data_IF_998900355185
#
_entry.id   IF_998900355185
#
_cell.length_a   1.000
_cell.length_b   1.000
_cell.length_c   1.000
_cell.angle_alpha   90.00
_cell.angle_beta   90.00
_cell.angle_gamma   90.00
#
_symmetry.space_group_name_H-M   'P 1'
#
loop_
_entity.id
_entity.type
_entity.pdbx_description
1 polymer ?
#
# COMPACT_ATOMS: atom_id res chain seq x y z
N UNK A 1 -26.10 -9.22 -25.76
CA UNK A 1 -26.46 -9.95 -24.36
C UNK A 1 -25.62 -11.09 -24.01
N UNK A 2 -25.96 -12.20 -25.44
CA UNK A 2 -25.54 -13.41 -24.73
C UNK A 2 -24.27 -13.74 -25.23
N UNK A 3 -23.48 -13.17 -26.42
CA UNK A 3 -22.44 -13.62 -26.33
C UNK A 3 -22.20 -12.82 -24.99
N UNK A 4 -21.92 -11.43 -24.76
CA UNK A 4 -21.34 -11.31 -23.87
C UNK A 4 -20.96 -11.33 -22.73
N UNK A 5 -22.22 -12.36 -22.30
CA UNK A 5 -22.61 -12.90 -21.07
C UNK A 5 -21.11 -14.52 -20.99
N UNK A 6 -21.62 -15.03 -22.46
CA UNK A 6 -20.73 -15.97 -22.43
C UNK A 6 -19.12 -15.71 -22.69
N UNK A 7 -18.83 -14.37 -23.10
CA UNK A 7 -17.73 -13.95 -23.12
C UNK A 7 -17.06 -13.41 -21.56
N UNK A 8 -18.08 -12.87 -20.82
CA UNK A 8 -17.85 -12.51 -19.63
C UNK A 8 -17.63 -14.08 -18.90
N UNK A 9 -17.95 -15.11 -19.21
CA UNK A 9 -17.97 -16.47 -18.12
C UNK A 9 -16.71 -17.31 -18.45
N UNK A 10 -15.60 -16.84 -19.40
CA UNK A 10 -14.37 -17.36 -19.60
C UNK A 10 -13.48 -16.55 -19.73
N UNK A 11 -13.70 -15.10 -19.21
CA UNK A 11 -12.29 -14.29 -18.82
C UNK A 11 -12.08 -14.50 -17.71
N UNK A 12 -10.54 -15.23 -18.06
CA UNK A 12 -9.59 -15.25 -16.86
C UNK A 12 -9.30 -14.23 -15.84
N UNK A 13 -9.47 -14.75 -14.76
CA UNK A 13 -9.41 -13.80 -13.25
C UNK A 13 -7.91 -12.86 -13.32
N UNK A 14 -8.10 -11.75 -14.02
CA UNK A 14 -6.64 -10.19 -13.65
C UNK A 14 -6.04 -10.17 -12.13
N UNK A 15 -5.11 -10.07 -12.88
CA UNK A 15 -4.14 -9.76 -11.37
C UNK A 15 -4.01 -8.53 -11.27
N UNK A 16 -4.25 -8.17 -9.96
CA UNK A 16 -4.11 -6.46 -9.94
C UNK A 16 -3.25 -6.22 -8.85
N UNK A 17 -1.40 -5.44 -8.93
CA UNK A 17 -0.73 -5.42 -7.94
C UNK A 17 -1.12 -3.97 -7.46
N UNK A 18 -1.41 -3.58 -6.15
CA UNK A 18 -1.58 -2.89 -5.42
C UNK A 18 -0.91 -2.56 -4.77
N UNK A 19 -0.20 -1.12 -4.35
CA UNK A 19 0.43 -0.38 -3.43
C UNK A 19 -0.99 -0.20 -2.17
N UNK A 20 -0.10 -0.24 -0.42
CA UNK A 20 -0.81 -0.26 0.37
C UNK A 20 0.07 -0.11 1.22
N UNK A 21 1.54 0.29 0.84
CA UNK A 21 2.40 0.66 2.07
C UNK A 21 2.80 2.30 2.29
N UNK A 22 3.64 2.67 3.18
CA UNK A 22 3.69 4.00 3.83
C UNK A 22 3.88 5.21 3.00
N UNK A 23 4.51 4.70 1.65
CA UNK A 23 4.90 5.89 1.08
C UNK A 23 4.22 5.56 -0.51
N UNK A 24 4.49 6.01 -1.26
CA UNK A 24 4.47 6.51 -2.64
C UNK A 24 5.79 5.79 -3.74
N UNK A 25 6.95 4.64 -3.09
CA UNK A 25 7.66 4.00 -3.65
C UNK A 25 7.02 2.64 -4.54
N UNK A 26 6.41 2.32 -3.81
CA UNK A 26 5.67 0.95 -4.13
C UNK A 26 5.15 1.35 -5.48
N UNK A 27 3.99 2.44 -5.58
CA UNK A 27 3.36 2.83 -6.43
C UNK A 27 3.97 3.41 -7.70
N UNK A 28 5.49 4.02 -7.53
CA UNK A 28 6.07 4.54 -8.74
C UNK A 28 6.96 3.19 -9.21
N UNK A 29 6.74 2.36 -8.63
CA UNK A 29 7.84 1.07 -9.01
C UNK A 29 6.40 -0.01 -10.24
N UNK A 30 5.68 -0.18 -9.45
CA UNK A 30 4.54 -0.78 -10.23
C UNK A 30 4.44 0.05 -11.14
N UNK A 31 4.28 1.46 -11.69
CA UNK A 31 4.54 2.16 -12.84
C UNK A 31 5.23 2.08 -13.60
N UNK A 32 6.72 2.07 -13.14
CA UNK A 32 8.22 1.55 -14.11
C UNK A 32 8.22 0.13 -14.69
N UNK A 33 7.29 -0.49 -13.75
CA UNK A 33 7.40 -2.02 -14.36
C UNK A 33 6.06 -2.29 -15.58
N UNK A 34 5.03 -1.70 -15.56
CA UNK A 34 4.14 -1.82 -15.87
C UNK A 34 3.37 -2.90 -15.63
N UNK A 35 3.20 -3.03 -14.28
CA UNK A 35 2.10 -3.86 -13.25
C UNK A 35 1.50 -3.23 -12.98
N UNK A 36 1.00 -1.37 -13.02
CA UNK A 36 0.12 -0.65 -12.36
C UNK A 36 -0.78 -0.45 -13.83
N UNK A 37 -1.87 -1.15 -13.33
CA UNK A 37 -2.82 -1.47 -14.46
C UNK A 37 -3.95 0.12 -14.07
N UNK A 38 -3.98 0.53 -12.74
CA UNK A 38 -4.90 1.69 -12.28
C UNK A 38 -4.95 1.83 -11.35
N UNK A 39 -4.87 3.19 -10.64
CA UNK A 39 -4.33 3.73 -9.52
C UNK A 39 -5.45 3.73 -8.61
N UNK A 40 -4.86 3.22 -7.15
CA UNK A 40 -5.47 2.88 -5.83
C UNK A 40 -5.52 3.88 -4.63
N UNK A 41 -6.03 3.87 -3.90
CA UNK A 41 -6.28 4.86 -2.94
C UNK A 41 -5.41 5.14 -2.48
N UNK A 42 -4.38 4.34 -1.57
CA UNK A 42 -3.69 4.21 -0.68
C UNK A 42 -2.23 4.50 -1.24
N UNK A 43 -1.76 3.89 -2.62
CA UNK A 43 -0.63 3.92 -3.40
C UNK A 43 0.01 5.44 -3.37
N UNK A 44 -0.48 6.40 -3.29
CA UNK A 44 0.12 7.91 -3.26
C UNK A 44 -0.15 8.23 -1.88
N UNK A 45 -0.58 7.90 -1.19
CA UNK A 45 -0.90 8.79 -0.10
C UNK A 45 0.08 8.19 1.35
N UNK A 46 0.35 9.19 2.62
CA UNK A 46 0.88 7.76 3.52
C UNK A 46 0.25 7.69 4.30
N UNK A 47 0.71 5.84 4.75
CA UNK A 47 -0.28 5.33 5.31
C UNK A 47 0.37 4.18 6.16
N UNK A 48 -0.65 3.75 6.89
CA UNK A 48 0.37 2.27 7.43
C UNK A 48 -1.13 1.17 7.27
N UNK A 49 -0.43 -0.04 7.71
CA UNK A 49 -1.71 -0.85 7.49
C UNK A 49 -2.23 -0.97 8.22
N UNK A 50 -2.45 -0.38 9.22
CA UNK A 50 -3.71 -0.09 10.66
C UNK A 50 -5.31 1.14 10.43
N UNK A 51 -4.30 2.21 9.52
CA UNK A 51 -5.31 3.17 8.96
C UNK A 51 -5.98 2.55 7.53
N UNK A 52 -4.96 1.72 6.53
CA UNK A 52 -5.71 1.05 5.76
C UNK A 52 -6.88 -0.03 6.32
N UNK A 53 -6.38 -0.45 7.37
CA UNK A 53 -7.79 -1.60 7.54
C UNK A 53 -9.28 -0.90 8.31
N UNK A 54 -8.67 0.36 8.90
CA UNK A 54 -9.64 0.73 9.10
C UNK A 54 -10.41 2.05 8.02
N UNK A 55 -9.81 2.10 7.59
CA UNK A 55 -10.61 2.92 6.40
C UNK A 55 -11.43 1.59 5.15
N UNK A 56 -10.87 0.33 5.02
CA UNK A 56 -11.90 -0.44 4.42
C UNK A 56 -13.17 -1.16 5.21
N UNK A 57 -12.62 -0.85 6.72
CA UNK A 57 -13.31 -1.51 7.62
C UNK A 57 -14.29 -0.81 7.24
N UNK A 58 -14.80 0.40 7.59
CA UNK A 58 -15.71 1.59 7.96
C UNK A 58 -15.69 1.92 6.51
N UNK A 59 -15.47 0.95 5.31
CA UNK A 59 -15.86 1.16 3.72
C UNK A 59 -16.13 2.43 3.32
N UNK A 60 -14.85 3.38 4.26
CA UNK A 60 -14.30 4.72 3.30
C UNK A 60 -15.52 5.94 3.22
N UNK A 61 -16.39 5.62 5.15
CA UNK A 61 -17.59 6.35 5.06
C UNK A 61 -16.86 8.07 5.25
N UNK A 62 -16.02 7.74 6.55
CA UNK A 62 -15.23 8.97 6.92
C UNK A 62 -13.66 9.61 5.94
N UNK A 63 -13.80 8.89 4.88
CA UNK A 63 -12.06 8.86 4.32
C UNK A 63 -12.24 10.00 3.53
N UNK A 64 -13.37 10.99 3.48
CA UNK A 64 -13.54 12.18 2.83
C UNK A 64 -14.49 13.19 3.13
N UNK A 65 -14.63 13.07 4.51
CA UNK A 65 -15.53 13.39 5.21
C UNK A 65 -14.87 14.85 5.98
N UNK A 66 -15.35 16.14 5.29
CA UNK A 66 -14.81 17.14 5.50
C UNK A 66 -14.59 17.20 7.10
N UNK A 67 -15.47 16.90 7.88
CA UNK A 67 -15.16 17.59 9.26
C UNK A 67 -13.91 16.75 10.01
N UNK A 68 -13.82 15.58 9.17
CA UNK A 68 -12.15 15.21 9.61
C UNK A 68 -11.24 15.87 8.85
N UNK A 69 -11.20 16.14 7.93
CA UNK A 69 -10.20 16.86 7.00
C UNK A 69 -9.82 17.88 7.34
N UNK A 70 -8.30 18.01 7.51
CA UNK A 70 -7.20 19.38 8.13
C UNK A 70 -6.01 19.71 7.26
N UNK A 71 -5.86 20.55 7.46
CA UNK A 71 -4.61 21.62 6.81
C UNK A 71 -3.35 20.72 7.64
N UNK A 72 -2.64 20.24 7.26
CA UNK A 72 -0.56 20.20 8.00
C UNK A 72 0.47 20.48 7.46
N UNK A 73 1.27 20.67 7.71
CA UNK A 73 2.42 21.12 7.48
C UNK A 73 2.86 19.49 7.40
N UNK A 74 4.38 19.01 6.46
CA UNK A 74 5.34 18.31 6.49
C UNK A 74 5.95 18.91 6.08
N UNK A 75 6.71 19.06 6.56
CA UNK A 75 8.10 19.78 6.47
C UNK A 75 7.90 21.61 5.83
N UNK A 76 7.86 21.52 4.48
CA UNK A 76 8.08 22.66 3.84
C UNK A 76 6.15 22.79 3.05
N UNK A 77 5.91 21.40 3.16
CA UNK A 77 4.41 21.42 2.34
C UNK A 77 3.11 21.21 3.08
N UNK A 78 2.22 22.13 2.40
CA UNK A 78 1.02 22.08 2.75
C UNK A 78 0.03 20.57 2.64
N UNK A 79 0.19 19.71 3.57
CA UNK A 79 -0.79 18.57 3.11
C UNK A 79 -2.35 18.75 3.80
N UNK A 80 -3.14 17.63 3.66
CA UNK A 80 -4.06 17.38 4.21
C UNK A 80 -3.94 16.37 4.73
N UNK A 81 -5.02 15.96 5.92
CA UNK A 81 -5.08 15.00 7.10
C UNK A 81 -6.56 14.74 7.10
N UNK A 82 -6.10 13.43 7.96
CA UNK A 82 -7.32 12.78 8.48
C UNK A 82 -7.37 12.33 9.53
N UNK A 83 -8.21 12.90 10.44
CA UNK A 83 -7.92 12.54 12.09
C UNK A 83 -8.82 11.54 12.59
N UNK A 84 -9.72 10.69 11.87
CA UNK A 84 -10.96 10.10 12.17
C UNK A 84 -10.33 8.70 12.32
N UNK A 85 -9.34 8.25 11.20
CA UNK A 85 -8.36 6.90 11.78
C UNK A 85 -7.02 7.25 12.41
N UNK A 86 -7.03 6.13 13.91
CA UNK A 86 -6.10 6.27 14.61
C UNK A 86 -5.45 5.10 14.07
N UNK A 87 -3.89 5.26 14.03
CA UNK A 87 -2.93 3.99 14.51
C UNK A 87 -2.81 3.90 15.56
N UNK A 88 -3.15 2.40 16.82
CA UNK A 88 -2.33 2.27 17.74
C UNK A 88 -0.83 1.93 17.59
N UNK A 89 -0.61 1.81 16.63
CA UNK A 89 0.83 1.68 15.65
C UNK A 89 1.46 2.36 15.68
N UNK A 90 2.75 2.50 16.76
CA UNK A 90 4.27 3.71 16.80
C UNK A 90 4.98 3.78 15.16
N UNK A 91 4.42 2.88 14.61
CA UNK A 91 5.55 2.36 13.23
C UNK A 91 5.93 3.65 12.09
N UNK A 92 5.46 4.87 12.76
CA UNK A 92 6.30 6.10 11.69
C UNK A 92 6.46 7.10 12.61
N UNK A 93 7.30 7.32 12.16
CA UNK A 93 8.45 8.98 12.62
C UNK A 93 7.25 10.00 12.62
N UNK A 94 6.68 10.31 13.90
CA UNK A 94 5.47 11.23 14.18
C UNK A 94 4.80 11.36 13.37
N UNK A 95 3.90 10.31 12.44
CA UNK A 95 2.70 10.74 11.86
C UNK A 95 1.42 10.34 12.46
N UNK A 96 0.96 11.42 13.53
CA UNK A 96 -0.62 10.66 14.05
C UNK A 96 -1.82 10.12 13.41
N UNK A 97 -1.59 10.80 12.07
CA UNK A 97 -3.07 10.82 11.50
C UNK A 97 -2.55 10.39 9.63
N UNK A 98 -3.52 10.10 9.75
CA UNK A 98 -3.69 9.63 7.41
C UNK A 98 -3.75 10.74 6.72
N UNK A 99 -2.14 10.55 5.76
CA UNK A 99 -2.21 11.77 5.03
C UNK A 99 -2.19 12.02 3.42
N UNK A 100 -2.63 12.76 2.96
CA UNK A 100 -3.25 12.86 1.30
C UNK A 100 -2.02 13.47 0.86
N UNK A 101 -0.78 13.27 0.95
CA UNK A 101 0.41 13.54 0.62
C UNK A 101 0.44 14.31 -1.15
N UNK A 102 -0.27 13.96 -2.21
CA UNK A 102 -0.29 14.70 -3.63
C UNK A 102 -1.94 15.27 -3.20
N UNK A 103 -2.73 15.30 -2.63
CA UNK A 103 -4.14 15.73 -3.10
C UNK A 103 -4.49 16.96 -1.82
N UNK A 104 -5.28 17.57 -2.18
CA UNK A 104 -5.60 18.73 -1.47
C UNK A 104 -7.53 18.16 -1.96
N UNK A 105 -7.83 17.26 -1.18
CA UNK A 105 -9.17 16.59 -0.37
C UNK A 105 -10.25 17.76 0.04
N UNK A 106 -9.53 19.10 0.39
CA UNK A 106 -10.01 19.83 1.16
C UNK A 106 -10.78 20.96 -0.26
N UNK A 107 -10.20 21.37 -0.91
CA UNK A 107 -10.56 22.66 -2.06
C UNK A 107 -10.47 22.19 -3.18
N UNK A 108 -9.58 21.24 -3.89
CA UNK A 108 -9.14 20.87 -5.06
C UNK A 108 -10.65 19.17 -5.48
N UNK A 109 -11.72 20.01 -6.27
CA UNK A 109 -12.76 18.82 -6.62
C UNK A 109 -12.35 17.90 -7.98
N UNK A 110 -11.05 18.53 -8.18
CA UNK A 110 -10.71 17.19 -9.61
C UNK A 110 -9.62 16.28 -8.89
N UNK A 111 -9.34 16.80 -7.41
CA UNK A 111 -8.61 15.86 -6.68
C UNK A 111 -9.62 14.89 -5.44
N UNK A 112 -10.73 15.35 -5.10
CA UNK A 112 -11.76 14.76 -4.98
C UNK A 112 -12.52 13.68 -5.38
N UNK A 113 -12.28 14.12 -6.77
CA UNK A 113 -13.01 13.16 -7.90
C UNK A 113 -12.24 11.41 -8.45
N UNK A 114 -10.81 12.53 -8.03
CA UNK A 114 -9.72 11.12 -8.57
C UNK A 114 -9.73 10.24 -7.22
N UNK A 115 -9.64 10.45 -6.39
CA UNK A 115 -9.97 10.12 -4.82
C UNK A 115 -11.24 8.79 -4.61
N UNK A 116 -12.54 9.57 -5.40
CA UNK A 116 -13.27 8.58 -5.23
C UNK A 116 -13.68 7.47 -6.52
N UNK A 117 -12.89 8.47 -7.82
CA UNK A 117 -12.75 6.93 -8.79
C UNK A 117 -11.73 6.05 -7.82
N UNK A 118 -10.97 6.56 -7.46
CA UNK A 118 -9.81 5.24 -7.33
C UNK A 118 -10.61 4.45 -5.61
N UNK A 119 -11.44 4.93 -4.92
CA UNK A 119 -11.92 3.91 -3.93
C UNK A 119 -13.09 3.27 -4.45
N UNK A 120 -13.40 4.01 -5.34
CA UNK A 120 -14.90 2.86 -6.09
C UNK A 120 -14.16 1.90 -7.18
N UNK A 121 -13.16 1.56 -7.62
CA UNK A 121 -11.84 1.14 -8.19
C UNK A 121 -11.38 -0.42 -7.41
N UNK A 122 -10.99 0.53 -6.28
CA UNK A 122 -10.97 -0.77 -5.14
C UNK A 122 -11.74 -1.55 -4.52
N UNK A 123 -12.98 -0.68 -4.65
CA UNK A 123 -13.85 -1.39 -3.99
C UNK A 123 -14.69 -2.61 -4.79
N UNK A 124 -14.80 -2.35 -6.34
CA UNK A 124 -14.97 -3.46 -6.96
C UNK A 124 -14.35 -4.45 -7.60
N UNK A 125 -13.14 -4.04 -7.24
CA UNK A 125 -11.70 -5.20 -7.11
C UNK A 125 -11.93 -6.01 -5.93
N UNK A 126 -12.19 -5.64 -4.77
CA UNK A 126 -12.20 -6.51 -3.70
C UNK A 126 -13.29 -7.11 -3.71
N UNK A 127 -14.73 -6.81 -4.34
CA UNK A 127 -15.95 -7.48 -4.69
C UNK A 127 -15.94 -8.85 -5.44
N UNK A 128 -14.34 -9.17 -6.42
CA UNK A 128 -14.43 -9.49 -8.12
C UNK A 128 -13.41 -10.90 -7.79
N UNK A 129 -13.67 -11.94 -8.76
CA UNK A 129 -12.91 -12.53 -8.26
C UNK A 129 -11.63 -12.70 -8.98
N UNK A 130 -11.20 -11.62 -9.38
CA UNK A 130 -9.91 -11.15 -9.90
C UNK A 130 -8.42 -11.44 -8.44
N UNK A 131 -7.20 -11.63 -8.82
CA UNK A 131 -6.61 -11.89 -8.36
C UNK A 131 -5.74 -10.57 -7.37
N UNK A 132 -5.18 -10.28 -6.21
CA UNK A 132 -5.32 -9.15 -5.60
C UNK A 132 -3.19 -9.53 -5.27
N UNK A 133 -2.66 -8.49 -5.81
CA UNK A 133 -0.80 -8.83 -4.82
C UNK A 133 -1.35 -7.68 -4.36
N UNK A 134 -0.72 -7.14 -3.07
CA UNK A 134 -1.29 -6.17 -2.18
C UNK A 134 0.72 -5.60 -1.68
N UNK A 135 1.38 -5.17 -2.06
CA UNK A 135 2.69 -4.48 -2.01
C UNK A 135 2.89 -3.49 -0.51
N UNK A 136 3.63 -3.95 0.42
CA UNK A 136 3.70 -2.89 1.63
C UNK A 136 5.12 -3.02 1.73
N UNK A 137 5.24 -1.56 1.95
CA UNK A 137 6.72 -1.24 1.66
C UNK A 137 6.79 -0.76 3.65
N UNK A 138 7.57 -1.35 4.22
CA UNK A 138 8.04 -1.50 5.53
C UNK A 138 9.02 -0.75 5.84
N UNK A 139 8.98 1.00 6.39
CA UNK A 139 10.25 1.58 6.49
C UNK A 139 10.60 1.17 7.74
N UNK A 140 11.94 1.08 7.65
CA UNK A 140 12.97 1.43 8.87
C UNK A 140 12.46 1.94 9.95
N UNK A 141 12.49 1.34 11.02
CA UNK A 141 11.69 2.23 12.52
C UNK A 141 12.72 1.72 13.43
N UNK A 142 13.24 2.35 14.62
CA UNK A 142 13.68 1.49 15.83
C UNK A 142 12.91 0.29 16.18
N UNK A 143 11.68 0.70 16.66
CA UNK A 143 10.82 -0.10 17.36
C UNK A 143 10.34 -1.21 16.46
N UNK A 144 10.40 -1.47 15.20
CA UNK A 144 10.07 -2.35 14.34
C UNK A 144 9.47 -3.59 14.65
N UNK A 145 8.22 -3.78 14.35
CA UNK A 145 7.97 -5.28 14.96
C UNK A 145 7.24 -5.52 13.84
N UNK A 146 7.80 -6.30 12.76
CA UNK A 146 7.42 -7.08 11.59
C UNK A 146 6.84 -8.41 11.74
N UNK A 147 6.89 -9.21 13.26
CA UNK A 147 6.03 -9.85 13.81
C UNK A 147 4.25 -9.69 13.86
N UNK A 148 4.21 -8.64 14.42
CA UNK A 148 3.19 -7.88 14.63
C UNK A 148 2.54 -7.08 13.17
N UNK A 149 2.80 -6.86 12.66
CA UNK A 149 3.00 -6.43 11.45
C UNK A 149 2.37 -7.74 10.29
N UNK A 150 2.70 -8.80 10.67
CA UNK A 150 2.46 -9.95 9.45
C UNK A 150 1.20 -10.33 10.39
N UNK A 151 0.59 -10.53 11.68
CA UNK A 151 -0.61 -10.15 12.70
C UNK A 151 -1.24 -9.93 11.67
N UNK A 152 -1.35 -8.48 11.92
CA UNK A 152 -2.27 -7.67 11.39
C UNK A 152 -2.48 -8.36 9.79
N UNK A 153 -1.40 -8.35 9.23
CA UNK A 153 -1.90 -8.58 7.59
C UNK A 153 -2.66 -10.44 7.37
N UNK A 154 -2.45 -10.76 8.56
CA UNK A 154 -3.42 -12.27 9.02
C UNK A 154 -4.87 -11.68 9.09
N UNK A 155 -4.88 -11.05 10.37
CA UNK A 155 -6.27 -10.33 10.26
C UNK A 155 -6.97 -9.76 9.61
N UNK A 156 -6.25 -8.60 8.47
CA UNK A 156 -6.74 -8.28 7.55
C UNK A 156 -7.05 -8.96 6.51
N UNK A 157 -6.66 -9.94 5.76
CA UNK A 157 -6.91 -11.47 5.18
C UNK A 157 -8.15 -12.31 5.42
N UNK A 158 -8.06 -12.35 6.48
CA UNK A 158 -9.72 -13.26 7.66
C UNK A 158 -10.57 -12.04 7.21
N UNK A 159 -10.46 -10.39 7.48
CA UNK A 159 -11.58 -9.77 7.39
C UNK A 159 -11.65 -9.66 5.98
N UNK A 160 -11.14 -9.81 4.79
CA UNK A 160 -11.19 -9.58 3.57
C UNK A 160 -11.89 -11.31 3.17
N UNK A 161 -11.83 -12.01 3.97
CA UNK A 161 -12.70 -13.39 2.85
C UNK A 161 -13.47 -13.43 4.44
N UNK A 162 -14.13 -12.94 5.51
CA UNK A 162 -15.09 -12.56 5.97
C UNK A 162 -16.03 -12.23 4.97
N UNK A 163 -15.74 -10.35 5.18
CA UNK A 163 -16.48 -9.92 4.63
C UNK A 163 -16.56 -9.66 2.72
N UNK A 164 -15.77 -10.53 1.87
CA UNK A 164 -15.61 -9.87 0.72
C UNK A 164 -15.82 -11.35 0.06
N UNK A 165 -15.26 -12.34 1.04
CA UNK A 165 -15.11 -13.95 0.19
C UNK A 165 -13.99 -14.27 -0.51
N UNK A 166 -12.75 -13.35 -0.56
CA UNK A 166 -11.38 -13.05 -0.99
C UNK A 166 -11.01 -14.45 -0.89
N UNK A 167 -10.29 -15.00 -1.40
CA UNK A 167 -9.19 -16.41 -1.45
C UNK A 167 -8.48 -16.22 -2.15
N UNK A 168 -8.35 -15.14 -3.47
CA UNK A 168 -7.31 -15.13 -4.23
C UNK A 168 -6.24 -13.56 -3.95
N UNK A 169 -5.63 -13.43 -2.75
CA UNK A 169 -5.19 -11.98 -2.50
C UNK A 169 -3.78 -13.17 -1.37
N UNK A 170 -2.67 -12.27 -2.63
CA UNK A 170 -1.24 -12.53 -1.76
C UNK A 170 -0.52 -10.83 -1.23
N UNK A 171 0.48 -11.03 -0.29
CA UNK A 171 0.81 -10.03 0.52
C UNK A 171 2.32 -9.98 -0.15
N UNK A 172 2.65 -9.39 -0.03
CA UNK A 172 4.34 -8.87 -0.21
C UNK A 172 5.05 -7.70 0.59
N UNK A 173 5.49 -7.94 1.48
CA UNK A 173 5.94 -7.21 2.68
C UNK A 173 7.51 -7.14 2.19
N UNK A 174 8.03 -5.75 1.87
CA UNK A 174 9.58 -4.87 1.72
C UNK A 174 9.97 -4.05 3.01
N UNK A 175 10.77 -4.89 3.72
CA UNK A 175 11.33 -4.44 5.07
C UNK A 175 12.68 -3.75 5.00
N UNK A 176 13.08 -2.83 5.47
CA UNK A 176 14.46 -2.55 5.53
C UNK A 176 14.77 -3.16 7.00
N UNK A 177 16.16 -3.81 7.16
CA UNK A 177 16.77 -3.79 8.25
C UNK A 177 18.23 -3.26 8.20
N UNK A 178 18.70 -2.39 9.52
CA UNK A 178 19.86 -2.02 9.48
C UNK A 178 20.63 -2.98 10.46
N UNK A 179 22.27 -3.46 9.21
CA UNK A 179 22.84 -3.93 9.64
C UNK A 179 24.22 -3.50 8.92
N UNK A 180 25.36 -3.64 10.31
CA UNK A 180 26.49 -3.18 9.73
C UNK A 180 27.26 -4.13 8.21
N UNK A 181 26.99 -5.11 7.95
CA UNK A 181 27.27 -6.20 6.97
C UNK A 181 27.06 -5.53 5.26
N UNK A 182 27.11 -6.91 4.83
CA UNK A 182 27.21 -6.69 3.22
C UNK A 182 25.77 -6.22 2.73
N UNK A 183 25.19 -5.79 1.82
CA UNK A 183 23.52 -5.44 1.32
C UNK A 183 23.34 -6.76 0.74
N UNK A 184 22.72 -7.75 1.35
CA UNK A 184 21.70 -8.81 0.78
C UNK A 184 20.03 -8.68 1.50
N UNK A 185 19.63 -9.29 0.58
CA UNK A 185 17.92 -9.62 1.20
C UNK A 185 17.75 -11.60 1.50
N UNK A 186 16.98 -11.71 2.45
CA UNK A 186 16.14 -12.79 2.55
C UNK A 186 14.86 -12.51 2.24
N UNK A 187 14.54 -13.92 2.38
CA UNK A 187 13.29 -14.64 1.81
C UNK A 187 12.20 -15.31 2.89
N UNK A 188 11.17 -14.66 3.25
CA UNK A 188 10.47 -15.44 3.95
C UNK A 188 8.92 -15.89 4.05
N UNK A 189 8.58 -17.13 3.76
CA UNK A 189 6.95 -17.63 2.74
C UNK A 189 6.05 -17.70 3.93
N UNK A 190 5.31 -16.80 4.45
CA UNK A 190 4.47 -17.44 5.12
C UNK A 190 2.76 -17.56 4.63
N UNK A 191 2.60 -18.30 3.97
CA UNK A 191 1.27 -19.26 3.28
C UNK A 191 1.56 -18.29 1.88
N UNK A 192 0.27 -17.25 2.22
CA UNK A 192 -0.28 -15.74 1.82
C UNK A 192 0.69 -14.56 2.09
N UNK A 193 1.26 -14.64 2.65
CA UNK A 193 2.36 -13.37 2.84
C UNK A 193 3.45 -13.74 2.34
N UNK A 194 4.50 -12.70 1.70
CA UNK A 194 6.03 -13.03 1.14
C UNK A 194 6.19 -12.04 2.23
N UNK A 195 7.57 -11.95 3.03
CA UNK A 195 8.32 -11.22 3.29
C UNK A 195 9.47 -10.98 2.67
N UNK A 196 10.17 -9.78 2.83
CA UNK A 196 11.18 -9.41 1.74
C UNK A 196 12.34 -9.06 2.49
N UNK A 197 13.13 -9.26 3.00
CA UNK A 197 13.82 -8.59 4.68
C UNK A 197 14.89 -7.83 3.75
N UNK A 198 15.25 -6.97 3.31
CA UNK A 198 16.49 -6.72 3.04
C UNK A 198 17.24 -5.87 3.56
N UNK A 199 18.65 -5.94 3.82
CA UNK A 199 19.83 -5.57 5.02
C UNK A 199 20.44 -4.86 3.74
N UNK A 200 20.61 -3.28 5.12
CA UNK A 200 21.73 -1.91 4.67
C UNK A 200 21.98 -1.42 5.59
N UNK A 201 23.38 -0.97 5.39
CA UNK A 201 24.13 -0.12 6.42
C UNK A 201 23.53 1.20 6.82
N UNK A 202 22.37 1.58 5.63
CA UNK A 202 21.87 3.73 5.25
C UNK A 202 20.82 3.14 5.61
N UNK A 203 19.47 4.02 6.30
CA UNK A 203 18.30 4.07 6.26
C UNK A 203 17.96 4.61 5.35
N UNK A 204 16.75 4.26 4.70
CA UNK A 204 16.07 4.76 3.23
C UNK A 204 15.30 5.60 3.24
N UNK A 205 15.62 6.97 3.53
CA UNK A 205 15.05 8.07 3.62
C UNK A 205 14.87 8.90 1.96
N UNK A 206 13.54 9.44 1.85
CA UNK A 206 13.16 10.33 0.70
C UNK A 206 14.25 11.73 0.33
N UNK A 207 15.21 12.24 0.89
CA UNK A 207 15.09 13.45 0.82
C UNK A 207 17.06 13.81 0.14
N UNK A 208 17.49 12.57 0.50
CA UNK A 208 18.65 11.87 -0.23
C UNK A 208 19.31 11.58 -1.09
N UNK A 209 19.07 12.44 -2.30
CA UNK A 209 19.26 11.43 -3.65
C UNK A 209 20.36 10.95 -4.14
N UNK A 210 21.14 9.86 -3.03
CA UNK A 210 21.87 8.43 -3.71
C UNK A 210 21.12 7.65 -3.85
N UNK A 211 19.93 8.13 -4.52
CA UNK A 211 18.58 7.44 -4.38
C UNK A 211 18.99 6.20 -5.41
N UNK A 212 20.32 6.03 -6.53
CA UNK A 212 20.52 4.97 -7.49
C UNK A 212 20.90 3.63 -6.70
N UNK A 213 21.47 3.89 -5.61
CA UNK A 213 21.57 2.30 -4.89
C UNK A 213 20.20 1.51 -4.40
N UNK A 214 19.53 2.72 -3.38
CA UNK A 214 17.77 2.61 -3.27
C UNK A 214 17.35 1.64 -4.07
N UNK A 215 16.98 2.88 -5.27
CA UNK A 215 15.53 2.26 -6.48
C UNK A 215 16.66 1.39 -6.60
N UNK A 216 18.42 0.93 -7.39
CA UNK A 216 19.04 -0.05 -8.26
C UNK A 216 18.79 -1.78 -7.26
N UNK A 217 19.09 -1.13 -5.82
CA UNK A 217 18.48 -2.71 -5.39
C UNK A 217 17.14 -3.37 -4.80
N UNK A 218 16.43 -2.56 -4.83
CA UNK A 218 14.73 -2.38 -4.66
C UNK A 218 14.41 -2.96 -6.25
N UNK A 219 14.59 -2.31 -7.34
CA UNK A 219 14.74 -2.68 -8.32
C UNK A 219 15.03 -3.93 -9.23
N UNK A 220 15.91 -4.32 -8.80
CA UNK A 220 16.50 -5.92 -8.63
C UNK A 220 15.67 -6.84 -7.80
N UNK A 221 15.40 -6.67 -6.93
CA UNK A 221 14.32 -7.23 -6.09
C UNK A 221 13.13 -7.57 -6.77
N UNK A 222 12.73 -5.98 -7.28
CA UNK A 222 11.39 -6.48 -7.79
C UNK A 222 11.21 -7.42 -9.15
N UNK A 223 12.24 -6.72 -10.09
CA UNK A 223 12.35 -7.59 -11.03
C UNK A 223 12.26 -9.06 -10.95
N UNK A 224 12.71 -10.08 -9.96
CA UNK A 224 13.06 -10.98 -9.65
C UNK A 224 12.52 -11.38 -9.22
N UNK A 225 11.75 -11.01 -8.18
CA UNK A 225 10.54 -11.70 -6.88
C UNK A 225 9.07 -11.37 -6.83
N UNK A 226 8.93 -10.01 -7.64
CA UNK A 226 7.92 -9.49 -8.06
C UNK A 226 6.87 -9.16 -9.21
N UNK A 227 7.64 -9.14 -10.03
CA UNK A 227 7.11 -8.91 -11.58
C UNK A 227 6.04 -10.24 -11.79
N UNK A 228 6.72 -11.32 -11.73
CA UNK A 228 6.18 -12.31 -12.69
C UNK A 228 5.12 -13.10 -11.19
N UNK A 229 4.83 -12.45 -10.29
CA UNK A 229 3.93 -12.71 -9.28
C UNK A 229 2.06 -12.34 -9.51
#
# INVERSE_FOLDING_TARGET
MLIDYICNLFKKPKTYHISIGENCLIDFLLKKYNLKEESFPFGAMRSNMDYNFAIIKDNFKHFLDKKYLYHSKHFKDKVIRNNYYKSPSKFINNYIDFEFSHFNVIENQTHIDSVKRKVNRFKKILKSKNKIVLLYHYRYHESNDLKGLVNQFRLFDNYLFKKYKRKNTKYIILSQVMKEDKKHYEIINLKKITVIKCFDKKEWVGDNFNAESFHNYFDKIFKRHIKNV
#
